data_IF_190893073234
#
_entry.id   IF_190893073234
#
_cell.length_a   1.000
_cell.length_b   1.000
_cell.length_c   1.000
_cell.angle_alpha   90.00
_cell.angle_beta   90.00
_cell.angle_gamma   90.00
#
_symmetry.space_group_name_H-M   'P 1'
#
loop_
_entity.id
_entity.type
_entity.pdbx_description
1 polymer ?
#
# COMPACT_ATOMS: atom_id res chain seq x y z
N UNK A 1 -44.43 -33.79 -63.58
CA UNK A 1 -44.98 -35.35 -63.45
C UNK A 1 -44.96 -35.38 -61.88
N UNK A 2 -45.96 -35.67 -60.94
CA UNK A 2 -46.28 -36.64 -60.06
C UNK A 2 -45.58 -36.23 -58.91
N UNK A 3 -45.85 -36.55 -57.47
CA UNK A 3 -47.31 -36.56 -56.60
C UNK A 3 -47.05 -36.76 -55.74
N UNK A 4 -48.38 -36.48 -54.79
CA UNK A 4 -47.85 -36.58 -53.30
C UNK A 4 -48.10 -38.23 -52.91
N UNK A 5 -47.76 -37.96 -51.24
CA UNK A 5 -49.14 -38.88 -50.51
C UNK A 5 -47.95 -38.91 -49.20
N UNK A 6 -48.31 -38.56 -47.99
CA UNK A 6 -49.72 -38.04 -46.80
C UNK A 6 -49.82 -40.02 -46.02
N UNK A 7 -49.79 -39.06 -45.04
CA UNK A 7 -50.68 -40.37 -44.26
C UNK A 7 -50.24 -40.93 -42.59
N UNK A 8 -49.84 -41.23 -41.84
CA UNK A 8 -51.01 -40.83 -40.80
C UNK A 8 -50.24 -41.53 -39.62
N UNK A 9 -51.11 -40.63 -38.58
CA UNK A 9 -50.65 -41.01 -37.17
C UNK A 9 -50.85 -41.95 -36.16
N UNK A 10 -50.08 -42.98 -34.87
CA UNK A 10 -50.30 -43.53 -33.56
C UNK A 10 -51.32 -44.39 -33.72
N UNK A 11 -51.36 -45.36 -33.04
CA UNK A 11 -51.91 -45.14 -31.33
C UNK A 11 -51.02 -45.83 -30.01
N UNK A 12 -51.07 -45.57 -29.08
CA UNK A 12 -50.95 -45.79 -27.58
C UNK A 12 -52.29 -46.77 -27.68
N UNK A 13 -52.43 -47.01 -25.88
CA UNK A 13 -51.87 -47.57 -24.94
C UNK A 13 -51.37 -48.77 -24.46
N UNK A 14 -50.73 -49.47 -23.23
CA UNK A 14 -51.13 -50.00 -21.96
C UNK A 14 -50.01 -51.18 -22.06
N UNK A 15 -49.92 -51.18 -20.53
CA UNK A 15 -49.40 -52.17 -19.74
C UNK A 15 -47.93 -53.28 -19.91
N UNK A 16 -46.79 -52.59 -19.07
CA UNK A 16 -46.32 -53.93 -18.11
C UNK A 16 -46.10 -52.90 -17.05
N UNK A 17 -46.97 -53.80 -15.96
CA UNK A 17 -45.99 -53.91 -14.66
C UNK A 17 -44.81 -54.67 -14.21
N UNK A 18 -43.71 -54.49 -13.75
CA UNK A 18 -42.84 -55.55 -12.97
C UNK A 18 -42.28 -54.77 -11.71
N UNK A 19 -42.50 -54.93 -10.52
CA UNK A 19 -41.83 -55.34 -9.41
C UNK A 19 -40.66 -54.28 -8.68
N UNK A 20 -41.95 -53.00 -7.99
CA UNK A 20 -40.90 -52.16 -7.00
C UNK A 20 -40.06 -53.82 -6.05
N UNK A 21 -39.37 -53.50 -6.09
CA UNK A 21 -38.36 -53.55 -4.73
C UNK A 21 -38.20 -53.20 -3.72
N UNK A 22 -39.12 -53.42 -2.88
CA UNK A 22 -38.89 -52.98 -1.23
C UNK A 22 -38.33 -53.35 -0.16
N UNK A 23 -37.07 -52.22 -0.28
CA UNK A 23 -36.22 -52.78 0.94
C UNK A 23 -36.88 -52.24 2.34
N UNK A 24 -36.81 -52.95 3.11
CA UNK A 24 -37.58 -52.32 4.40
C UNK A 24 -36.31 -51.82 5.13
N UNK A 25 -35.94 -51.17 5.47
CA UNK A 25 -35.03 -50.54 6.73
C UNK A 25 -36.01 -50.88 7.98
N UNK A 26 -34.92 -51.87 8.68
CA UNK A 26 -35.32 -52.75 9.72
C UNK A 26 -34.81 -51.61 10.97
N UNK A 27 -35.12 -50.83 11.66
CA UNK A 27 -35.36 -50.41 13.24
C UNK A 27 -35.07 -50.95 14.15
N UNK A 28 -33.76 -51.17 14.49
CA UNK A 28 -33.18 -51.81 15.58
C UNK A 28 -32.41 -50.50 16.58
N UNK A 29 -33.40 -50.34 17.31
CA UNK A 29 -33.45 -49.51 18.68
C UNK A 29 -33.19 -50.64 19.29
N UNK A 30 -31.71 -50.83 20.09
CA UNK A 30 -31.95 -51.62 21.87
C UNK A 30 -30.79 -50.98 22.65
N UNK A 31 -31.68 -50.38 23.78
CA UNK A 31 -30.73 -49.72 24.54
C UNK A 31 -29.69 -49.96 25.58
N UNK A 32 -28.94 -49.05 26.22
CA UNK A 32 -28.30 -49.20 27.30
C UNK A 32 -26.90 -49.42 27.45
N UNK A 33 -25.82 -49.71 27.63
CA UNK A 33 -24.39 -50.19 28.56
C UNK A 33 -23.46 -49.06 28.09
N UNK A 34 -23.08 -48.29 29.30
CA UNK A 34 -22.04 -47.76 29.85
C UNK A 34 -21.53 -46.41 29.75
N UNK A 35 -21.42 -45.13 30.34
CA UNK A 35 -20.56 -43.96 30.24
C UNK A 35 -18.83 -44.68 30.42
N UNK A 36 -18.36 -44.60 29.59
CA UNK A 36 -16.78 -45.06 29.52
C UNK A 36 -16.27 -43.15 29.29
N UNK A 37 -15.52 -43.14 30.58
CA UNK A 37 -14.48 -41.93 29.85
C UNK A 37 -13.49 -42.04 29.14
N UNK A 38 -13.31 -41.02 28.28
CA UNK A 38 -11.83 -41.09 27.39
C UNK A 38 -12.60 -40.06 26.31
N UNK A 39 -13.07 -38.91 26.79
CA UNK A 39 -12.86 -37.95 25.49
C UNK A 39 -12.12 -36.26 26.34
N UNK A 40 -11.17 -36.48 26.82
CA UNK A 40 -10.44 -35.63 27.18
C UNK A 40 -9.04 -35.76 26.74
N UNK A 41 -8.81 -35.66 25.43
CA UNK A 41 -7.70 -35.54 24.75
C UNK A 41 -8.08 -35.24 23.21
N UNK A 42 -8.95 -34.27 22.67
CA UNK A 42 -8.88 -33.26 21.47
C UNK A 42 -7.49 -32.59 21.27
N UNK A 43 -6.25 -33.39 20.76
CA UNK A 43 -5.07 -32.24 20.58
C UNK A 43 -5.94 -31.55 19.74
N UNK A 44 -6.07 -30.06 19.98
CA UNK A 44 -6.26 -28.95 18.94
C UNK A 44 -5.12 -28.98 18.13
N UNK A 45 -5.84 -28.80 16.58
CA UNK A 45 -4.76 -28.63 15.35
C UNK A 45 -3.60 -27.78 14.96
N UNK A 46 -2.63 -28.33 15.73
CA UNK A 46 -1.45 -27.41 16.13
C UNK A 46 -1.04 -27.48 14.63
N UNK A 47 -1.46 -27.93 13.75
CA UNK A 47 -0.91 -27.20 12.26
C UNK A 47 -1.50 -26.30 11.80
N UNK A 48 -3.21 -25.78 11.88
CA UNK A 48 -3.88 -24.85 11.06
C UNK A 48 -3.31 -23.40 11.02
N UNK A 49 -3.22 -23.00 13.11
CA UNK A 49 -2.25 -21.92 13.80
C UNK A 49 -1.15 -21.85 12.52
N UNK A 50 -0.14 -22.75 12.23
CA UNK A 50 1.05 -22.53 11.81
C UNK A 50 0.85 -22.36 10.27
N UNK A 51 -0.08 -22.79 9.71
CA UNK A 51 0.24 -22.91 8.18
C UNK A 51 -0.78 -20.92 8.12
N UNK A 52 -1.37 -20.91 8.91
CA UNK A 52 -2.38 -19.07 8.51
C UNK A 52 -0.75 -18.43 9.45
N UNK A 53 -0.03 -18.78 10.25
CA UNK A 53 1.08 -17.97 10.64
C UNK A 53 1.69 -17.81 9.57
N UNK A 54 2.33 -18.92 8.84
CA UNK A 54 3.39 -19.03 7.61
C UNK A 54 2.58 -17.92 6.62
N UNK A 55 1.51 -18.14 5.95
CA UNK A 55 0.96 -17.08 5.10
C UNK A 55 0.49 -15.78 4.97
N UNK A 56 0.04 -15.44 6.65
CA UNK A 56 0.41 -13.98 7.10
C UNK A 56 1.38 -13.18 6.85
N UNK A 57 2.95 -13.80 7.26
CA UNK A 57 4.11 -14.13 6.69
C UNK A 57 4.60 -13.63 5.37
N UNK A 58 3.99 -14.30 4.66
CA UNK A 58 4.25 -14.55 3.47
C UNK A 58 3.68 -13.09 3.11
N UNK A 59 2.82 -12.82 3.23
CA UNK A 59 1.88 -11.67 2.48
C UNK A 59 2.51 -10.35 2.78
N UNK A 60 2.97 -10.18 4.36
CA UNK A 60 3.93 -9.15 4.37
C UNK A 60 5.33 -9.21 4.63
N UNK A 61 6.29 -9.99 3.86
CA UNK A 61 7.12 -10.07 3.04
C UNK A 61 7.02 -9.74 1.58
N UNK A 62 6.12 -10.30 1.18
CA UNK A 62 5.83 -9.77 -0.08
C UNK A 62 5.47 -8.62 -0.53
N UNK A 63 4.88 -7.59 0.35
CA UNK A 63 4.20 -6.30 0.68
C UNK A 63 5.82 -5.45 0.97
N UNK A 64 6.30 -5.87 1.69
CA UNK A 64 7.81 -4.73 1.82
C UNK A 64 9.00 -5.08 0.89
N UNK A 65 8.85 -6.68 0.09
CA UNK A 65 9.36 -6.54 -1.11
C UNK A 65 8.67 -5.56 -2.79
N UNK A 66 7.60 -5.14 -2.73
CA UNK A 66 7.17 -4.19 -3.49
C UNK A 66 7.18 -2.88 -2.95
N UNK A 67 6.80 -2.16 -1.69
CA UNK A 67 7.38 -1.55 -0.87
C UNK A 67 8.96 -1.22 -1.00
N UNK A 68 10.04 -1.66 -1.38
CA UNK A 68 11.54 -1.78 -1.42
C UNK A 68 11.80 -1.41 -2.79
N UNK A 69 11.21 -2.09 -3.54
CA UNK A 69 11.02 -1.85 -5.35
C UNK A 69 10.80 -0.20 -5.71
N UNK A 70 9.38 0.11 -4.99
CA UNK A 70 8.97 1.58 -5.35
C UNK A 70 10.11 2.45 -4.46
N UNK A 71 10.35 2.20 -3.34
CA UNK A 71 11.56 2.89 -2.64
C UNK A 71 12.50 3.48 -3.33
N UNK A 72 13.17 2.21 -3.95
CA UNK A 72 14.55 1.86 -4.96
C UNK A 72 14.32 2.81 -6.25
N UNK A 73 13.27 2.69 -6.90
CA UNK A 73 12.55 3.49 -7.90
C UNK A 73 12.78 4.70 -7.79
N UNK A 74 12.26 5.14 -6.78
CA UNK A 74 12.32 6.81 -6.10
C UNK A 74 13.38 6.96 -5.58
N UNK A 75 14.09 6.27 -5.10
CA UNK A 75 15.87 6.48 -4.65
C UNK A 75 16.60 6.49 -6.29
N UNK A 76 16.73 5.92 -7.01
CA UNK A 76 17.15 5.73 -8.53
C UNK A 76 16.41 7.19 -9.26
N UNK A 77 15.25 7.76 -9.08
CA UNK A 77 15.36 8.93 -10.01
C UNK A 77 15.82 10.21 -9.07
N UNK A 78 16.18 10.25 -7.78
CA UNK A 78 16.84 11.29 -7.14
C UNK A 78 17.90 10.91 -7.40
N UNK A 79 18.84 9.99 -7.65
CA UNK A 79 20.27 9.87 -7.73
C UNK A 79 20.70 10.41 -9.23
N UNK A 80 19.76 9.75 -9.92
CA UNK A 80 19.90 10.04 -11.54
C UNK A 80 19.81 11.41 -11.95
N UNK A 81 18.58 11.74 -11.08
CA UNK A 81 18.73 13.39 -11.47
C UNK A 81 19.68 14.49 -11.18
N UNK A 82 19.88 14.11 -9.80
CA UNK A 82 21.71 14.91 -8.94
C UNK A 82 22.91 14.51 -10.62
N UNK A 83 22.73 13.32 -10.33
CA UNK A 83 23.68 13.08 -11.72
C UNK A 83 23.43 13.82 -12.91
N UNK A 84 22.26 13.97 -13.24
CA UNK A 84 21.94 14.78 -14.29
C UNK A 84 22.35 16.43 -14.19
N UNK A 85 22.08 16.62 -13.34
CA UNK A 85 22.76 18.30 -12.41
C UNK A 85 23.91 18.32 -12.45
N UNK A 86 24.70 17.76 -11.78
CA UNK A 86 26.41 17.51 -11.84
C UNK A 86 26.95 17.45 -13.15
N UNK A 87 26.22 16.50 -13.91
CA UNK A 87 26.80 16.65 -15.58
C UNK A 87 27.00 17.80 -16.16
N UNK A 88 25.37 18.49 -15.88
CA UNK A 88 25.65 19.87 -16.62
C UNK A 88 25.74 21.54 -16.19
N UNK A 89 27.18 20.93 -14.63
CA UNK A 89 27.22 21.87 -13.57
C UNK A 89 27.75 23.22 -14.20
N UNK A 90 28.10 23.17 -15.42
CA UNK A 90 29.12 24.47 -15.97
C UNK A 90 27.77 25.35 -16.37
N UNK A 91 26.40 24.94 -17.30
CA UNK A 91 25.40 25.73 -17.43
C UNK A 91 24.15 25.72 -16.54
N UNK A 92 24.22 24.88 -15.25
CA UNK A 92 23.18 25.02 -14.14
C UNK A 92 23.23 26.18 -13.08
N UNK A 93 22.17 26.89 -12.99
CA UNK A 93 21.78 28.20 -12.13
C UNK A 93 21.74 27.11 -10.61
N UNK A 94 22.69 27.31 -9.79
CA UNK A 94 22.05 25.89 -7.87
C UNK A 94 21.26 27.10 -7.87
N UNK A 95 20.23 26.52 -6.80
CA UNK A 95 19.72 26.74 -5.90
C UNK A 95 19.45 26.13 -4.68
N UNK A 96 19.90 26.34 -3.51
CA UNK A 96 20.13 25.56 -2.38
C UNK A 96 19.30 25.08 -2.06
N UNK A 97 17.98 25.80 -1.95
CA UNK A 97 16.35 24.90 -1.55
C UNK A 97 15.92 24.12 -1.90
N UNK A 98 15.98 24.30 -3.37
CA UNK A 98 16.11 22.89 -3.99
C UNK A 98 16.95 21.97 -4.03
N UNK A 99 18.08 21.67 -3.64
CA UNK A 99 19.40 20.95 -3.08
C UNK A 99 18.55 20.25 -1.90
N UNK A 100 18.04 21.05 -0.83
CA UNK A 100 17.48 20.99 0.71
C UNK A 100 16.59 19.90 0.16
N UNK A 101 15.80 20.36 -0.96
CA UNK A 101 14.11 19.93 -0.61
C UNK A 101 14.61 18.11 -1.85
N UNK A 102 15.70 17.92 -2.64
CA UNK A 102 16.44 16.99 -3.02
C UNK A 102 16.93 16.00 -1.77
N UNK A 103 17.81 16.00 -1.04
CA UNK A 103 17.98 15.58 0.28
C UNK A 103 17.14 14.93 0.71
N UNK A 104 15.88 16.51 1.26
CA UNK A 104 14.84 15.87 2.03
C UNK A 104 14.29 14.49 1.45
N UNK A 105 13.92 14.48 0.66
CA UNK A 105 13.13 13.99 -0.45
C UNK A 105 13.57 12.12 -0.50
N UNK A 106 15.01 12.12 -0.36
CA UNK A 106 15.97 11.24 -0.32
C UNK A 106 15.56 10.48 1.15
N UNK A 107 16.18 11.21 2.27
CA UNK A 107 15.49 10.77 3.57
C UNK A 107 14.54 10.14 3.92
N UNK A 108 13.07 10.75 2.89
CA UNK A 108 11.74 10.60 3.59
C UNK A 108 11.71 9.31 2.77
N UNK A 109 12.09 8.99 1.72
CA UNK A 109 12.33 7.74 0.87
C UNK A 109 13.08 6.40 2.11
N UNK A 110 13.91 6.62 2.49
CA UNK A 110 14.72 5.56 3.71
C UNK A 110 13.97 5.71 4.71
N UNK A 111 13.06 7.23 5.54
CA UNK A 111 12.38 7.20 7.28
C UNK A 111 11.00 6.01 6.69
N UNK A 112 10.34 6.27 5.24
CA UNK A 112 9.32 5.72 4.78
C UNK A 112 9.34 4.21 5.23
N UNK A 113 10.16 3.76 4.26
CA UNK A 113 10.75 2.26 4.66
C UNK A 113 10.83 1.77 5.87
N UNK A 114 12.00 2.45 6.78
CA UNK A 114 12.13 2.46 8.22
C UNK A 114 10.52 2.23 8.92
N UNK A 115 9.70 3.23 8.80
CA UNK A 115 8.39 3.57 9.50
C UNK A 115 7.44 1.76 9.11
N UNK A 116 7.50 1.26 7.69
CA UNK A 116 7.11 0.30 7.17
C UNK A 116 7.41 -1.09 8.10
N UNK A 117 8.50 -1.21 8.38
CA UNK A 117 9.06 -2.26 9.36
C UNK A 117 8.60 -2.44 10.91
N UNK A 118 7.96 -1.72 11.40
CA UNK A 118 6.97 -1.62 12.29
C UNK A 118 5.64 -2.44 12.60
N UNK A 119 5.29 -2.44 10.97
CA UNK A 119 4.14 -3.35 10.80
C UNK A 119 4.17 -4.87 10.60
N UNK A 120 5.89 -5.30 10.80
CA UNK A 120 6.49 -6.42 11.35
C UNK A 120 5.95 -7.41 12.79
N UNK A 121 4.86 -6.48 13.24
CA UNK A 121 4.67 -7.11 14.37
C UNK A 121 2.94 -7.50 14.58
N UNK A 122 2.46 -6.81 13.34
CA UNK A 122 0.74 -6.66 12.95
C UNK A 122 0.39 -8.37 12.82
N UNK A 123 -0.03 -9.16 13.17
CA UNK A 123 -0.68 -10.53 13.03
C UNK A 123 -1.40 -10.23 11.28
N UNK A 124 -1.69 -9.84 11.08
CA UNK A 124 -3.08 -9.45 9.69
C UNK A 124 -2.71 -7.98 8.96
N UNK A 125 -2.84 -8.16 7.84
CA UNK A 125 -3.17 -6.98 7.22
C UNK A 125 -3.92 -7.09 5.91
N UNK A 126 -4.89 -6.62 6.35
CA UNK A 126 -6.16 -6.16 5.40
C UNK A 126 -5.68 -5.39 4.12
N UNK A 127 -6.46 -5.91 2.95
CA UNK A 127 -6.09 -4.89 1.05
C UNK A 127 -6.59 -3.47 1.45
N UNK A 128 -7.14 -2.95 2.58
CA UNK A 128 -7.10 -1.27 2.59
C UNK A 128 -6.12 -0.78 3.20
N UNK A 129 -5.46 -1.74 4.10
CA UNK A 129 -4.20 -1.44 5.07
C UNK A 129 -2.56 -1.41 4.38
N UNK A 130 -3.17 -2.52 2.91
CA UNK A 130 -1.79 -2.54 2.43
C UNK A 130 -1.69 -1.47 1.31
N UNK A 131 -3.24 -1.20 0.62
CA UNK A 131 -3.11 0.18 -0.13
C UNK A 131 -2.46 1.38 0.83
N UNK A 132 -2.92 1.56 1.73
CA UNK A 132 -2.09 2.56 2.34
C UNK A 132 -0.58 2.78 2.77
N UNK A 133 -0.19 1.38 3.00
CA UNK A 133 1.34 1.39 3.10
C UNK A 133 2.11 1.87 1.79
N UNK A 134 1.11 1.23 0.64
CA UNK A 134 2.18 1.67 -0.50
C UNK A 134 1.78 2.89 -1.28
N UNK A 135 0.69 3.66 -0.74
CA UNK A 135 0.66 5.25 -0.73
C UNK A 135 1.72 6.10 -0.31
N UNK A 136 2.12 5.79 0.73
CA UNK A 136 3.43 6.65 0.69
C UNK A 136 4.59 6.92 -0.34
N UNK A 137 5.21 5.67 -0.04
CA UNK A 137 6.42 5.41 -1.42
C UNK A 137 6.07 5.60 -2.66
N UNK A 138 4.62 5.59 -3.36
CA UNK A 138 4.08 6.36 -4.43
C UNK A 138 4.39 7.80 -4.51
N UNK A 139 4.34 7.95 -3.31
CA UNK A 139 4.00 9.66 -3.46
C UNK A 139 4.93 10.15 -3.46
N UNK A 140 6.26 9.50 -2.50
CA UNK A 140 7.45 10.16 -2.40
C UNK A 140 7.79 9.72 -4.27
N UNK A 141 8.14 8.91 -4.76
CA UNK A 141 8.09 8.13 -5.90
C UNK A 141 7.99 9.53 -7.02
N UNK A 142 6.73 9.98 -6.94
CA UNK A 142 6.51 11.48 -7.62
C UNK A 142 6.88 12.44 -7.79
N UNK A 143 7.51 12.70 -5.88
CA UNK A 143 8.28 13.90 -5.71
C UNK A 143 9.36 13.55 -6.45
N UNK A 144 10.25 12.77 -6.20
CA UNK A 144 11.56 12.46 -6.58
C UNK A 144 11.83 12.32 -8.35
N UNK A 145 10.44 12.34 -9.24
CA UNK A 145 10.34 12.80 -10.45
C UNK A 145 9.93 13.69 -11.00
N UNK A 146 9.70 14.62 -9.77
CA UNK A 146 9.32 16.24 -9.88
C UNK A 146 10.11 17.17 -9.59
N UNK A 147 11.20 16.74 -8.94
CA UNK A 147 12.31 17.31 -8.64
C UNK A 147 13.34 18.28 -9.53
N UNK A 148 13.18 17.36 -10.92
CA UNK A 148 13.86 17.19 -11.66
C UNK A 148 13.87 18.35 -13.03
N UNK A 149 14.28 19.05 -13.56
CA UNK A 149 13.85 19.59 -14.76
C UNK A 149 14.08 19.06 -16.35
N UNK A 150 13.40 18.95 -17.02
CA UNK A 150 13.28 18.26 -18.31
C UNK A 150 12.82 19.32 -19.30
N UNK A 151 14.45 19.87 -20.34
CA UNK A 151 15.74 19.14 -20.03
C UNK A 151 16.64 20.21 -18.75
N UNK A 152 17.33 19.60 -18.77
CA UNK A 152 18.42 20.02 -17.73
C UNK A 152 19.37 21.02 -18.15
N UNK A 153 20.06 21.17 -18.85
CA UNK A 153 21.24 22.20 -19.44
C UNK A 153 20.60 23.56 -19.54
N UNK A 154 20.97 24.77 -19.17
CA UNK A 154 20.61 25.67 -19.17
C UNK A 154 19.53 26.13 -17.44
N UNK A 155 19.46 25.34 -17.01
CA UNK A 155 18.02 25.16 -16.26
C UNK A 155 18.66 26.05 -14.93
N UNK A 156 17.65 26.79 -14.99
CA UNK A 156 17.32 27.69 -13.48
C UNK A 156 16.66 27.18 -12.44
N UNK A 157 17.51 26.49 -11.28
CA UNK A 157 16.42 25.49 -10.85
C UNK A 157 16.19 26.73 -9.76
N UNK A 158 16.00 27.47 -9.39
CA UNK A 158 15.48 28.91 -8.46
C UNK A 158 14.01 29.05 -8.98
N UNK A 159 13.88 29.52 -10.50
CA UNK A 159 12.80 29.65 -10.88
C UNK A 159 12.45 28.33 -11.23
N UNK A 160 12.52 27.02 -12.03
CA UNK A 160 12.05 25.86 -11.68
C UNK A 160 11.38 25.66 -10.15
N UNK A 161 12.21 25.88 -9.14
CA UNK A 161 11.43 25.27 -7.82
C UNK A 161 10.38 26.46 -7.57
N UNK A 162 10.06 27.20 -7.59
CA UNK A 162 9.01 28.23 -7.10
C UNK A 162 7.92 27.99 -8.31
N UNK A 163 8.37 27.26 -9.50
CA UNK A 163 7.08 27.30 -10.57
C UNK A 163 6.39 25.35 -10.15
N UNK A 164 7.39 25.03 -9.57
CA UNK A 164 6.95 23.78 -9.14
C UNK A 164 6.59 23.46 -7.35
N UNK A 165 6.84 24.40 -6.25
CA UNK A 165 6.80 24.39 -5.20
C UNK A 165 5.17 24.22 -4.75
N UNK A 166 4.11 25.10 -5.38
CA UNK A 166 2.83 24.13 -5.01
C UNK A 166 2.74 22.90 -5.23
N UNK A 167 3.20 22.20 -6.20
CA UNK A 167 2.96 20.73 -6.68
C UNK A 167 3.81 19.65 -5.61
N UNK A 168 5.29 20.35 -5.49
CA UNK A 168 6.25 19.47 -4.56
C UNK A 168 5.35 19.43 -2.92
N UNK A 169 5.68 20.53 -2.67
CA UNK A 169 4.94 21.13 -1.02
C UNK A 169 3.32 20.48 -0.99
N UNK A 170 2.59 20.16 -2.01
CA UNK A 170 1.05 19.37 -1.79
C UNK A 170 1.86 18.31 -1.89
N UNK A 171 2.66 17.75 -2.10
CA UNK A 171 2.75 16.38 -1.98
C UNK A 171 3.44 16.04 -0.56
N UNK A 172 3.85 17.04 -0.17
CA UNK A 172 4.59 17.03 1.18
C UNK A 172 3.42 16.78 2.24
N UNK A 173 2.48 17.70 1.78
CA UNK A 173 1.56 17.91 2.49
C UNK A 173 0.80 16.09 2.13
N UNK A 174 0.24 15.89 1.17
CA UNK A 174 -0.61 14.49 1.28
C UNK A 174 0.25 13.40 1.31
N UNK A 175 1.63 13.23 1.32
CA UNK A 175 2.60 12.44 2.36
C UNK A 175 2.21 12.22 3.68
N UNK A 176 2.78 13.38 4.20
CA UNK A 176 2.59 14.20 5.48
C UNK A 176 1.22 13.06 6.14
N UNK A 177 -0.06 13.93 5.40
CA UNK A 177 -1.34 13.36 5.87
C UNK A 177 -1.42 11.40 5.90
N UNK A 178 -1.01 11.37 5.12
CA UNK A 178 -1.28 9.89 4.80
C UNK A 178 -0.84 8.94 6.21
N UNK A 179 0.47 9.58 6.63
CA UNK A 179 1.26 9.36 7.62
C UNK A 179 1.03 9.34 8.88
N UNK A 180 0.80 10.67 9.24
CA UNK A 180 -0.11 11.33 10.50
C UNK A 180 -1.76 10.97 10.70
N UNK A 181 -2.41 11.01 10.20
CA UNK A 181 -4.21 10.64 10.01
C UNK A 181 -4.49 9.22 9.33
N UNK A 182 -4.02 9.10 8.27
CA UNK A 182 -4.32 8.15 7.24
C UNK A 182 -4.03 6.70 7.78
N UNK A 183 -3.07 6.60 8.27
CA UNK A 183 -2.31 5.46 8.18
C UNK A 183 -2.90 5.03 9.59
N UNK A 184 -2.68 5.76 11.25
CA UNK A 184 -3.25 5.54 12.77
C UNK A 184 -4.39 5.20 12.29
N UNK A 185 -5.40 5.49 11.53
CA UNK A 185 -6.94 5.23 11.39
C UNK A 185 -7.25 4.16 11.01
N UNK A 186 -6.46 3.91 9.98
CA UNK A 186 -6.56 2.66 9.42
C UNK A 186 -5.75 1.45 10.01
N UNK A 187 -5.09 1.41 10.72
CA UNK A 187 -4.26 0.65 11.75
C UNK A 187 -4.84 0.53 12.89
N UNK A 188 -5.52 1.13 13.66
CA UNK A 188 -6.22 1.49 14.50
C UNK A 188 -5.37 1.96 15.89
N UNK A 189 -4.49 2.35 15.47
CA UNK A 189 -3.09 3.30 16.33
C UNK A 189 -3.64 4.71 16.21
N UNK A 190 -3.55 4.85 17.59
CA UNK A 190 -4.01 6.65 18.47
C UNK A 190 -2.60 7.46 17.17
N UNK A 191 -3.62 8.36 16.45
CA UNK A 191 -3.01 9.38 15.49
C UNK A 191 -2.80 10.19 16.63
N UNK A 192 -2.58 10.52 17.90
CA UNK A 192 -2.02 11.69 18.58
C UNK A 192 -0.80 10.90 19.51
N UNK A 193 -0.15 10.11 18.54
CA UNK A 193 1.09 9.09 19.84
C UNK A 193 2.12 10.13 19.36
N UNK A 194 3.65 9.93 20.07
CA UNK A 194 5.13 11.03 19.59
C UNK A 194 5.33 11.31 18.49
N UNK A 195 5.28 10.17 17.83
CA UNK A 195 5.94 9.68 16.16
C UNK A 195 5.30 10.33 15.22
N UNK A 196 4.16 10.74 15.48
CA UNK A 196 3.12 11.41 14.85
C UNK A 196 2.77 12.79 14.59
N UNK A 197 3.15 13.40 15.95
CA UNK A 197 3.02 14.52 16.40
C UNK A 197 4.00 15.85 15.31
N UNK A 198 4.76 15.57 14.80
CA UNK A 198 5.40 16.12 13.73
C UNK A 198 5.34 16.14 12.40
N UNK A 199 4.05 15.62 12.12
CA UNK A 199 2.99 15.95 10.81
C UNK A 199 2.02 17.06 11.25
N UNK A 200 2.05 17.14 12.49
CA UNK A 200 0.75 18.49 12.86
C UNK A 200 1.55 19.89 12.54
N UNK A 201 3.04 20.06 12.66
CA UNK A 201 3.84 20.98 12.55
C UNK A 201 4.09 20.75 11.09
N UNK A 202 4.37 19.74 10.36
CA UNK A 202 4.58 19.93 9.22
C UNK A 202 3.83 19.94 7.96
N UNK A 203 2.56 19.56 8.12
CA UNK A 203 1.51 20.01 7.32
C UNK A 203 1.28 21.73 7.26
N UNK A 204 1.20 21.96 8.20
CA UNK A 204 0.80 23.88 7.82
C UNK A 204 2.10 24.57 7.33
N UNK A 205 3.00 23.89 7.95
CA UNK A 205 4.34 24.90 6.81
C UNK A 205 4.13 24.62 5.90
N UNK A 206 3.92 22.99 5.36
CA UNK A 206 4.10 22.65 3.42
C UNK A 206 2.95 23.53 2.90
N UNK A 207 1.85 23.71 3.51
CA UNK A 207 0.77 25.05 3.14
C UNK A 207 1.23 26.07 2.84
N UNK A 208 1.75 26.70 3.71
CA UNK A 208 2.31 27.48 4.10
C UNK A 208 3.39 27.73 2.67
N UNK A 209 4.36 27.08 2.38
CA UNK A 209 5.42 26.95 1.36
C UNK A 209 4.64 26.70 0.03
N UNK A 210 3.25 25.93 -0.20
CA UNK A 210 2.59 25.63 -1.33
C UNK A 210 2.16 26.98 -2.12
N UNK A 211 1.44 27.84 -1.06
CA UNK A 211 0.95 29.09 -1.45
C UNK A 211 1.97 30.07 -1.61
N UNK A 212 3.27 30.06 -1.13
CA UNK A 212 3.78 31.43 -0.90
C UNK A 212 4.98 31.19 -1.99
N UNK A 213 5.48 32.65 -2.31
CA UNK A 213 6.60 32.65 -3.14
C UNK A 213 7.61 33.36 -2.48
N UNK A 214 7.57 33.89 -1.22
CA UNK A 214 8.61 34.19 -0.40
C UNK A 214 10.07 33.90 -0.08
N UNK A 215 11.07 34.51 -1.01
CA UNK A 215 12.25 32.97 -0.34
C UNK A 215 12.78 33.33 1.11
N UNK A 216 12.36 33.82 2.11
CA UNK A 216 12.77 33.78 3.65
C UNK A 216 11.63 32.87 3.84
N UNK A 217 10.72 33.04 3.56
CA UNK A 217 9.72 31.57 4.17
C UNK A 217 10.24 30.27 3.67
N UNK A 218 10.50 30.25 2.04
CA UNK A 218 10.98 28.78 1.90
C UNK A 218 12.23 28.44 2.83
N UNK A 219 13.51 29.58 2.87
CA UNK A 219 14.41 29.33 3.82
C UNK A 219 13.97 28.92 4.88
N UNK A 220 13.53 28.96 5.63
CA UNK A 220 13.55 28.84 7.62
C UNK A 220 12.52 27.75 7.33
N UNK A 221 11.17 27.95 6.48
CA UNK A 221 10.59 26.33 6.48
C UNK A 221 10.80 25.21 6.05
N UNK A 222 10.86 25.40 4.61
CA UNK A 222 12.32 23.86 4.06
C UNK A 222 13.53 23.85 4.88
N UNK A 223 14.25 24.60 5.46
CA UNK A 223 14.76 23.81 6.74
C UNK A 223 14.16 23.56 7.82
N UNK A 224 13.54 24.01 8.43
CA UNK A 224 12.98 23.67 9.73
C UNK A 224 11.89 22.13 9.60
N UNK A 225 11.73 22.20 8.44
CA UNK A 225 10.49 20.63 7.60
C UNK A 225 11.77 19.53 7.53
N UNK A 226 13.01 19.95 7.06
CA UNK A 226 14.18 18.91 7.16
C UNK A 226 14.63 18.69 8.33
N UNK A 227 14.86 19.39 9.20
CA UNK A 227 15.34 19.37 10.63
C UNK A 227 13.88 18.43 11.54
N UNK A 228 12.94 18.48 11.68
CA UNK A 228 11.46 17.87 11.89
C UNK A 228 11.75 16.23 11.59
N UNK A 229 12.00 16.41 9.86
CA UNK A 229 12.39 14.84 9.45
C UNK A 229 13.70 13.88 9.67
N UNK A 230 14.17 15.36 10.00
CA UNK A 230 15.90 14.15 10.97
C UNK A 230 15.48 14.06 11.94
N UNK A 231 14.83 14.54 12.65
CA UNK A 231 14.89 14.50 14.23
C UNK A 231 13.47 13.30 14.58
N UNK A 232 12.47 13.28 13.50
CA UNK A 232 11.49 12.49 13.55
C UNK A 232 12.06 10.68 13.03
N UNK A 233 12.87 9.97 14.19
CA UNK A 233 13.27 8.79 14.15
C UNK A 233 13.07 7.98 15.68
#
# INVERSE_FOLDING_TARGET
MASASAGRRAPGPAARLSRARRRTYRWGVTAAGRPGREWAGRREPRGVDRDRDAIRMELFEFLMILVSIIIGLGVTEVLSGAARLLRARDGVRPYWIHVLLQVGVFLALIQNWWESWDLRLLPELSYVQACVLLLGPIILFLMAHLLYPDPVPGADLRAYYYRQSPILWGLVVAGTAVGTFLKPVVFDWPVLYPSNLSGLVTIPFALVLASSRSPRLHAVLATAILLILVLDT
#
